data_IF_207704485416
#
_entry.id   IF_207704485416
#
_cell.length_a   1.000
_cell.length_b   1.000
_cell.length_c   1.000
_cell.angle_alpha   90.00
_cell.angle_beta   90.00
_cell.angle_gamma   90.00
#
_symmetry.space_group_name_H-M   'P 1'
#
loop_
_entity.id
_entity.type
_entity.pdbx_description
1 polymer ?
#
# COMPACT_ATOMS: atom_id res chain seq x y z
N UNK A 1 12.69 -4.60 -29.48
CA UNK A 1 12.43 -3.49 -29.68
C UNK A 1 11.21 -3.54 -29.62
N UNK A 2 10.48 -2.70 -28.50
CA UNK A 2 9.09 -2.70 -27.80
C UNK A 2 8.16 -1.29 -28.99
N UNK A 3 7.82 -1.87 -29.97
CA UNK A 3 7.03 -0.80 -30.68
C UNK A 3 5.94 0.16 -29.61
N UNK A 4 6.34 1.38 -29.67
CA UNK A 4 5.41 2.17 -28.80
C UNK A 4 4.50 2.81 -29.95
N UNK A 5 3.03 2.18 -30.07
CA UNK A 5 2.16 2.71 -30.86
C UNK A 5 1.27 2.02 -30.73
N UNK A 6 0.30 3.23 -30.01
CA UNK A 6 -1.05 2.97 -29.62
C UNK A 6 -1.39 2.95 -28.44
N UNK A 7 -0.44 3.30 -27.48
CA UNK A 7 -0.63 3.24 -25.63
C UNK A 7 -1.43 4.63 -25.91
N UNK A 8 -2.35 4.79 -24.69
CA UNK A 8 -3.24 6.65 -24.42
C UNK A 8 -1.94 7.47 -23.60
N UNK A 9 -1.89 8.80 -23.93
CA UNK A 9 -0.89 9.56 -23.78
C UNK A 9 -0.83 9.71 -22.11
N UNK A 10 -1.87 8.58 -21.28
CA UNK A 10 -1.66 8.73 -19.88
C UNK A 10 -1.11 7.63 -19.31
N UNK A 11 -0.91 6.60 -20.60
CA UNK A 11 -0.74 5.15 -19.74
C UNK A 11 0.51 5.24 -19.38
N UNK A 12 0.74 4.34 -17.83
CA UNK A 12 1.87 3.64 -17.16
C UNK A 12 2.74 2.68 -17.34
N UNK A 13 3.72 2.31 -18.22
CA UNK A 13 4.26 1.09 -18.24
C UNK A 13 5.18 0.36 -17.16
N UNK A 14 4.60 -0.56 -16.36
CA UNK A 14 5.28 -1.22 -15.13
C UNK A 14 5.91 -2.63 -15.91
N UNK A 15 6.88 -3.19 -15.62
CA UNK A 15 7.09 -4.54 -15.73
C UNK A 15 6.25 -5.44 -14.49
N UNK A 16 6.70 -6.65 -15.23
CA UNK A 16 6.30 -7.89 -14.22
C UNK A 16 6.42 -7.70 -12.67
N UNK A 17 7.67 -7.15 -12.26
CA UNK A 17 8.57 -7.30 -11.27
C UNK A 17 7.39 -5.96 -10.63
N UNK A 18 7.43 -4.96 -11.34
CA UNK A 18 6.82 -3.82 -10.46
C UNK A 18 5.51 -3.54 -9.90
N UNK A 19 4.63 -4.47 -10.94
CA UNK A 19 3.47 -4.27 -10.30
C UNK A 19 3.52 -5.50 -9.02
N UNK A 20 4.12 -6.36 -8.82
CA UNK A 20 4.11 -7.48 -7.98
C UNK A 20 4.31 -6.80 -6.71
N UNK A 21 5.49 -5.90 -6.85
CA UNK A 21 5.98 -5.20 -5.47
C UNK A 21 4.92 -4.46 -5.11
N UNK A 22 4.43 -3.57 -5.99
CA UNK A 22 2.77 -2.74 -5.77
C UNK A 22 1.91 -3.72 -5.11
N UNK A 23 1.64 -4.81 -5.77
CA UNK A 23 0.48 -5.64 -5.38
C UNK A 23 1.23 -5.74 -3.81
N UNK A 24 2.32 -6.08 -3.45
CA UNK A 24 2.42 -6.79 -2.02
C UNK A 24 2.23 -5.26 -0.99
N UNK A 25 2.88 -4.13 -1.79
CA UNK A 25 2.71 -3.32 -1.11
C UNK A 25 1.22 -2.53 -0.46
N UNK A 26 0.60 -2.90 -1.46
CA UNK A 26 -0.85 -2.79 -1.40
C UNK A 26 -2.04 -3.63 -0.45
N UNK A 27 -1.25 -5.07 -0.66
CA UNK A 27 -1.83 -6.01 0.81
C UNK A 27 -1.17 -5.40 1.87
N UNK A 28 -0.30 -5.27 1.91
CA UNK A 28 0.44 -4.80 3.44
C UNK A 28 0.32 -3.42 4.11
N UNK A 29 -0.21 -2.62 3.01
CA UNK A 29 -1.50 -1.42 3.75
C UNK A 29 -2.78 -1.61 4.02
N UNK A 30 -3.61 -3.02 3.36
CA UNK A 30 -5.06 -3.63 3.46
C UNK A 30 -4.72 -4.41 4.73
N UNK A 31 -3.72 -4.71 5.43
CA UNK A 31 -4.05 -5.41 6.48
C UNK A 31 -3.24 -5.12 7.56
N UNK A 32 -2.22 -3.71 7.63
CA UNK A 32 -2.07 -2.69 8.71
C UNK A 32 -4.12 -1.63 8.56
N UNK A 33 -4.88 -1.57 8.42
CA UNK A 33 -5.70 -1.25 8.05
C UNK A 33 -6.74 -1.64 8.60
N UNK A 34 -7.01 -3.57 8.30
CA UNK A 34 -7.61 -4.15 8.84
C UNK A 34 -7.56 -4.73 10.76
N UNK A 35 -5.75 -4.36 11.12
CA UNK A 35 -5.09 -4.40 12.04
C UNK A 35 -5.82 -3.17 13.53
N UNK A 36 -6.18 -1.79 12.20
CA UNK A 36 -6.51 -0.78 13.41
C UNK A 36 -8.05 -1.33 13.41
N UNK A 37 -8.87 -1.69 12.74
CA UNK A 37 -10.34 -2.35 12.79
C UNK A 37 -10.29 -3.59 13.75
N UNK A 38 -9.25 -3.91 14.10
CA UNK A 38 -9.90 -5.40 14.97
C UNK A 38 -8.87 -4.73 16.27
N UNK A 39 -8.48 -3.76 16.39
CA UNK A 39 -7.87 -2.96 17.26
C UNK A 39 -8.85 -2.42 18.50
N UNK A 40 -10.10 -1.31 17.18
CA UNK A 40 -11.17 -1.01 17.87
C UNK A 40 -12.18 -1.88 18.54
N UNK A 41 -12.61 -3.11 17.83
CA UNK A 41 -13.35 -4.27 18.04
C UNK A 41 -13.16 -4.72 19.24
N UNK A 42 -11.31 -5.20 19.64
CA UNK A 42 -11.10 -5.43 20.97
C UNK A 42 -11.32 -4.53 21.64
N UNK A 43 -10.69 -3.18 21.60
CA UNK A 43 -10.97 -2.34 22.82
C UNK A 43 -9.89 -2.00 23.27
N UNK A 44 -8.44 -2.30 22.10
CA UNK A 44 -7.71 -2.19 22.29
C UNK A 44 -7.17 -0.56 23.44
N UNK A 45 -5.70 -0.59 24.11
CA UNK A 45 -5.42 0.79 24.59
C UNK A 45 -5.29 1.81 23.94
N UNK A 46 -5.45 2.84 24.44
CA UNK A 46 -4.59 4.13 23.55
C UNK A 46 -3.38 4.59 22.86
N UNK A 47 -2.50 3.47 23.95
CA UNK A 47 -1.00 3.36 23.20
C UNK A 47 -0.88 2.08 22.01
N UNK A 48 -1.94 0.94 22.45
CA UNK A 48 -2.02 -0.04 21.18
C UNK A 48 -1.94 0.61 19.96
N UNK A 49 -3.68 1.46 20.34
CA UNK A 49 -4.14 1.94 18.93
C UNK A 49 -3.11 2.79 18.38
N UNK A 50 -2.45 4.07 18.94
CA UNK A 50 -1.32 4.82 18.38
C UNK A 50 -0.48 3.95 17.84
N UNK A 51 0.08 2.72 18.01
CA UNK A 51 1.41 2.08 17.74
C UNK A 51 0.25 1.39 16.00
N UNK A 52 -0.91 0.77 16.07
CA UNK A 52 -1.74 0.39 14.79
C UNK A 52 -1.66 1.52 13.73
N UNK A 53 -1.80 2.54 14.40
CA UNK A 53 -2.33 3.73 13.41
C UNK A 53 -1.15 4.94 12.59
N UNK A 54 0.52 4.55 13.68
CA UNK A 54 1.11 4.83 12.99
C UNK A 54 1.98 4.16 12.42
N UNK A 55 1.89 2.32 12.08
CA UNK A 55 2.49 1.26 11.50
C UNK A 55 1.64 1.72 10.28
N UNK A 56 -0.47 1.78 9.71
CA UNK A 56 -0.54 2.52 8.96
C UNK A 56 0.01 3.40 8.42
N UNK A 57 -0.01 4.15 8.50
CA UNK A 57 0.70 5.58 8.13
C UNK A 57 2.22 5.25 7.36
N UNK A 58 3.05 4.63 8.15
CA UNK A 58 4.09 4.13 7.65
C UNK A 58 4.26 3.61 6.68
N UNK A 59 2.93 2.57 6.55
CA UNK A 59 3.00 1.33 5.26
C UNK A 59 2.07 2.20 4.32
N UNK A 60 1.38 3.02 4.26
CA UNK A 60 1.08 4.46 3.68
C UNK A 60 2.17 5.13 2.94
N UNK A 61 2.99 5.65 3.75
CA UNK A 61 4.46 6.06 3.32
C UNK A 61 4.99 5.47 2.08
N UNK A 62 5.38 3.89 2.24
CA UNK A 62 5.81 3.29 1.87
C UNK A 62 5.35 2.90 0.19
N UNK A 63 4.46 3.11 -0.05
CA UNK A 63 3.58 3.46 -1.70
C UNK A 63 4.10 4.73 -2.10
N UNK A 64 3.87 5.81 -1.38
CA UNK A 64 4.30 7.10 -2.22
C UNK A 64 5.93 6.94 -3.24
N UNK A 65 6.73 5.92 -2.79
CA UNK A 65 8.08 5.81 -3.12
C UNK A 65 7.93 5.13 -4.71
N UNK A 66 6.75 5.25 -4.95
CA UNK A 66 6.35 4.38 -6.49
C UNK A 66 6.70 5.31 -7.63
N UNK A 67 7.33 6.73 -7.40
CA UNK A 67 7.49 7.68 -8.58
C UNK A 67 8.71 7.38 -9.30
#
# INVERSE_FOLDING_TARGET
MVQRGGLPDDAVVLSATEITDLQDRLFQLRCAAEDVLTGVEEGLDTEEMHRLAAELVETAGRLERLR
#
